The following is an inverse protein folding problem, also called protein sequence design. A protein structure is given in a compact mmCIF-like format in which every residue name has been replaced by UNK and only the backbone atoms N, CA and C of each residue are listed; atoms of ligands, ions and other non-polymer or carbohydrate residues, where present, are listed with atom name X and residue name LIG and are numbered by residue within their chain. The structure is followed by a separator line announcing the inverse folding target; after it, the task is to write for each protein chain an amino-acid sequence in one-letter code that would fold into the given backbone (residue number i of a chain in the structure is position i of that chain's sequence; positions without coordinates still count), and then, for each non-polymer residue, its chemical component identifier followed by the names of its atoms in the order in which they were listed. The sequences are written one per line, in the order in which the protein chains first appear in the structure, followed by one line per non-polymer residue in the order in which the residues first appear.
data_IF_968755160619
#
_entry.id   IF_968755160619
#
_cell.length_a   1.000
_cell.length_b   1.000
_cell.length_c   1.000
_cell.angle_alpha   90.00
_cell.angle_beta   90.00
_cell.angle_gamma   90.00
#
_symmetry.space_group_name_H-M   'P 1'
#
loop_
_entity.id
_entity.type
_entity.pdbx_description
1 polymer ?
#
# COMPACT_ATOMS: atom_id res chain seq x y z
N UNK A 1 7.99 3.58 19.08
CA UNK A 1 6.67 3.60 18.15
C UNK A 1 7.01 2.94 16.77
N UNK A 2 6.63 1.86 16.11
CA UNK A 2 6.93 1.19 14.84
C UNK A 2 6.00 1.68 13.93
N UNK A 3 6.59 2.27 12.95
CA UNK A 3 5.14 2.38 11.57
C UNK A 3 5.79 1.87 10.28
N UNK A 4 4.65 0.69 10.14
CA UNK A 4 4.89 0.18 8.82
C UNK A 4 4.88 1.02 7.32
N UNK A 5 5.80 1.02 6.97
CA UNK A 5 5.32 2.27 5.51
C UNK A 5 5.42 1.83 4.32
N UNK A 6 4.56 2.08 3.22
CA UNK A 6 4.22 1.52 1.92
C UNK A 6 5.59 1.96 1.12
N UNK A 7 4.44 2.46 -0.36
CA UNK A 7 5.30 3.05 -1.29
C UNK A 7 4.42 4.05 -2.04
N UNK A 8 4.80 4.36 -3.12
CA UNK A 8 4.31 5.30 -4.36
C UNK A 8 4.13 6.38 -3.83
N UNK A 9 3.73 7.51 -4.92
CA UNK A 9 3.31 9.07 -4.81
C UNK A 9 2.85 9.45 -3.35
N UNK A 10 1.80 9.01 -2.83
CA UNK A 10 1.24 9.43 -1.98
C UNK A 10 2.08 9.44 -0.43
N UNK A 11 2.21 8.22 -0.47
CA UNK A 11 3.33 7.62 0.49
C UNK A 11 4.49 8.86 0.68
N UNK A 12 4.91 8.69 -0.47
CA UNK A 12 6.37 9.88 -0.53
C UNK A 12 5.87 10.86 -0.76
N UNK A 13 4.80 11.47 -0.51
CA UNK A 13 5.10 13.34 -0.52
C UNK A 13 4.44 13.17 0.94
N UNK A 14 4.43 12.36 2.19
CA UNK A 14 4.11 12.70 3.34
C UNK A 14 5.59 12.42 4.12
N UNK A 15 6.36 11.89 3.46
CA UNK A 15 8.34 12.44 3.88
C UNK A 15 8.64 13.51 3.41
N UNK A 16 8.21 13.88 2.19
CA UNK A 16 8.95 15.74 1.96
C UNK A 16 8.15 16.86 2.47
N UNK A 17 7.08 16.28 3.68
CA UNK A 17 6.20 17.23 3.55
C UNK A 17 6.21 17.52 5.52
N UNK A 18 6.97 16.87 6.09
CA UNK A 18 7.35 16.99 7.28
C UNK A 18 8.23 18.16 7.42
N UNK A 19 7.46 19.35 7.93
CA UNK A 19 7.88 20.61 7.77
C UNK A 19 9.26 20.99 9.01
N UNK A 20 8.89 20.56 10.37
CA UNK A 20 9.85 20.78 11.39
C UNK A 20 10.29 19.61 12.01
N UNK A 21 11.70 19.09 12.00
CA UNK A 21 11.89 17.79 12.41
C UNK A 21 11.71 17.64 13.98
N UNK A 22 11.35 16.63 14.18
CA UNK A 22 10.62 16.55 15.61
C UNK A 22 11.21 14.89 16.13
N UNK A 23 11.95 15.26 16.75
CA UNK A 23 12.59 14.05 17.59
C UNK A 23 11.85 13.03 18.18
N UNK A 24 11.63 11.74 17.89
CA UNK A 24 10.76 11.10 18.36
C UNK A 24 11.00 9.52 17.97
N UNK A 25 11.05 8.90 18.97
CA UNK A 25 11.69 7.27 19.55
C UNK A 25 11.03 6.59 18.12
N UNK A 26 11.09 6.85 16.83
CA UNK A 26 10.36 5.92 16.31
C UNK A 26 11.03 5.45 15.04
N UNK A 27 10.72 4.21 14.66
CA UNK A 27 11.12 3.05 13.63
C UNK A 27 10.28 3.02 12.57
N UNK A 28 10.96 3.38 11.32
CA UNK A 28 10.17 3.05 10.13
C UNK A 28 10.15 2.00 9.41
N UNK A 29 9.75 0.99 9.32
CA UNK A 29 10.06 -0.54 8.70
C UNK A 29 9.57 -0.74 7.22
N UNK A 30 9.88 -0.95 6.29
CA UNK A 30 9.28 -0.94 4.93
C UNK A 30 8.58 -2.06 5.25
N UNK A 31 7.36 -1.94 4.92
CA UNK A 31 6.19 -3.02 4.54
C UNK A 31 5.85 -3.95 3.35
N UNK A 32 6.61 -3.57 2.54
CA UNK A 32 6.75 -3.63 0.75
C UNK A 32 8.32 -3.79 0.52
N UNK A 33 8.77 -4.69 -0.41
CA UNK A 33 9.84 -4.45 -0.97
C UNK A 33 10.04 -3.61 -1.98
N UNK A 34 11.20 -3.66 -2.69
CA UNK A 34 11.78 -2.21 -3.50
C UNK A 34 11.07 -2.43 -4.79
N UNK A 35 11.41 -1.48 -5.76
CA UNK A 35 10.82 -1.71 -7.20
C UNK A 35 12.38 -0.53 -8.04
N UNK A 36 12.75 -0.99 -8.69
CA UNK A 36 13.77 -0.35 -9.88
C UNK A 36 12.98 1.19 -10.05
N UNK A 37 11.62 0.65 -10.60
CA UNK A 37 11.12 1.72 -11.73
C UNK A 37 10.53 2.64 -11.00
N UNK A 38 10.24 2.51 -9.67
CA UNK A 38 9.48 3.09 -8.75
C UNK A 38 10.65 4.66 -8.09
N UNK A 39 12.14 4.75 -8.73
CA UNK A 39 12.81 5.69 -8.26
C UNK A 39 12.80 5.87 -6.72
N UNK A 40 13.63 6.48 -6.20
CA UNK A 40 13.96 7.28 -5.26
C UNK A 40 12.55 7.94 -4.01
N UNK A 41 12.12 8.46 -5.10
CA UNK A 41 10.84 9.14 -4.42
C UNK A 41 9.47 7.87 -4.38
N UNK A 42 9.62 7.22 -4.68
CA UNK A 42 8.24 6.42 -4.64
C UNK A 42 8.74 4.85 -3.65
N UNK A 43 9.99 4.15 -3.48
CA UNK A 43 10.46 3.56 -3.28
C UNK A 43 10.53 3.30 -1.19
N UNK A 44 9.75 2.20 -1.12
CA UNK A 44 9.15 2.06 0.66
C UNK A 44 10.57 2.32 1.43
N UNK A 45 11.70 1.99 0.95
CA UNK A 45 12.99 2.27 1.97
C UNK A 45 13.49 3.48 1.46
N UNK A 46 13.57 4.20 0.42
CA UNK A 46 13.93 5.56 0.39
C UNK A 46 12.75 6.14 0.72
N UNK A 47 11.57 5.76 1.19
CA UNK A 47 10.52 6.86 1.95
C UNK A 47 10.64 6.82 3.68
N UNK A 48 11.28 4.92 4.41
CA UNK A 48 11.96 5.07 5.25
C UNK A 48 12.60 5.69 5.85
N UNK A 49 13.63 6.36 5.24
CA UNK A 49 14.86 6.93 5.27
C UNK A 49 14.88 8.32 5.34
N UNK A 50 14.10 8.79 4.79
CA UNK A 50 13.21 10.38 5.20
C UNK A 50 12.55 10.61 5.78
N UNK A 51 11.82 9.42 6.39
CA UNK A 51 10.80 9.85 7.74
C UNK A 51 11.96 9.38 8.62
N UNK A 52 12.82 9.02 8.59
CA UNK A 52 13.52 8.24 10.00
C UNK A 52 14.55 9.99 10.39
N UNK A 53 14.77 10.33 9.05
CA UNK A 53 15.86 11.92 9.05
C UNK A 53 14.94 13.23 9.66
N UNK A 54 13.58 12.92 9.47
CA UNK A 54 12.53 14.01 9.47
C UNK A 54 12.14 13.78 11.20
N UNK A 55 12.04 12.84 11.59
CA UNK A 55 11.73 12.48 12.89
C UNK A 55 12.38 12.25 13.80
N UNK A 56 13.63 12.21 13.37
CA UNK A 56 14.95 11.58 14.71
C UNK A 56 15.26 10.22 15.14
N UNK A 57 14.70 8.86 14.15
CA UNK A 57 13.98 7.90 14.70
C UNK A 57 15.19 7.16 13.44
N UNK A 58 14.68 5.63 13.13
CA UNK A 58 15.39 4.78 12.57
C UNK A 58 14.57 4.50 11.23
N UNK A 59 15.30 3.43 10.62
CA UNK A 59 14.57 3.14 9.21
C UNK A 59 14.95 1.41 9.02
N UNK A 60 13.85 0.85 8.46
CA UNK A 60 14.72 -0.67 8.30
C UNK A 60 14.25 -0.84 7.05
N UNK A 61 14.82 -1.50 6.35
CA UNK A 61 14.86 -1.59 4.99
C UNK A 61 14.07 -3.61 4.52
N UNK A 62 13.64 -3.74 3.59
CA UNK A 62 12.64 -4.48 2.86
C UNK A 62 13.74 -5.38 2.07
N UNK A 63 15.07 -6.18 2.56
CA UNK A 63 15.64 -6.81 1.03
C UNK A 63 15.00 -8.04 0.06
N UNK A 64 14.29 -7.45 -0.35
CA UNK A 64 13.46 -8.47 -1.04
C UNK A 64 12.95 -7.17 -2.35
N UNK A 65 12.35 -7.79 -3.54
CA UNK A 65 11.97 -7.58 -4.67
C UNK A 65 10.86 -6.96 -4.40
N UNK A 66 10.07 -6.35 -4.66
CA UNK A 66 8.20 -5.53 -4.41
C UNK A 66 7.28 -7.01 -5.25
N UNK A 67 7.60 -7.42 -6.59
CA UNK A 67 7.12 -8.17 -7.20
C UNK A 67 8.08 -9.30 -7.50
N UNK A 68 7.17 -10.72 -7.41
CA UNK A 68 8.02 -11.50 -8.03
C UNK A 68 7.49 -12.86 -9.22
N UNK A 69 7.79 -13.02 -9.90
CA UNK A 69 7.73 -13.76 -10.87
C UNK A 69 6.41 -14.65 -10.79
N UNK A 70 6.10 -15.38 -9.59
CA UNK A 70 4.89 -16.25 -8.93
C UNK A 70 5.19 -16.50 -7.97
N UNK A 71 3.97 -17.23 -7.50
CA UNK A 71 3.12 -17.33 -5.92
C UNK A 71 4.27 -18.26 -4.91
N UNK A 72 5.10 -19.41 -5.43
CA UNK A 72 6.42 -19.83 -5.34
C UNK A 72 7.21 -19.57 -5.12
N UNK A 73 7.97 -18.77 -5.76
CA UNK A 73 9.29 -17.77 -5.35
C UNK A 73 8.84 -16.77 -4.48
N UNK A 74 7.92 -16.33 -4.61
CA UNK A 74 7.31 -15.36 -3.17
C UNK A 74 7.27 -16.16 -2.04
N UNK A 75 6.60 -17.71 -1.89
CA UNK A 75 6.99 -18.11 -0.70
C UNK A 75 8.35 -18.47 -0.27
N UNK A 76 8.93 -18.83 -1.06
CA UNK A 76 10.69 -18.99 -1.22
C UNK A 76 11.10 -17.64 -0.29
N UNK A 77 10.87 -16.40 -0.70
CA UNK A 77 11.67 -14.89 -0.22
C UNK A 77 10.81 -15.13 0.72
N UNK A 78 9.45 -15.10 1.05
CA UNK A 78 8.98 -14.87 2.13
C UNK A 78 9.36 -15.53 3.76
N UNK A 79 10.32 -17.13 3.47
CA UNK A 79 10.46 -17.86 4.03
C UNK A 79 11.67 -17.62 4.78
N UNK A 80 12.68 -17.14 3.70
CA UNK A 80 14.12 -16.28 3.94
C UNK A 80 14.47 -15.31 5.54
N UNK A 81 14.78 -15.93 6.17
CA UNK A 81 15.14 -15.14 7.47
C UNK A 81 15.39 -13.49 7.65
N UNK A 82 16.02 -13.38 6.33
CA UNK A 82 16.18 -11.74 6.38
C UNK A 82 14.75 -10.97 5.99
N UNK A 83 14.52 -11.25 5.07
CA UNK A 83 13.07 -10.82 4.22
C UNK A 83 11.98 -11.37 5.39
N UNK A 84 11.68 -12.20 6.40
CA UNK A 84 10.71 -12.90 7.31
C UNK A 84 10.95 -11.16 8.61
N UNK A 85 12.37 -11.50 8.92
CA UNK A 85 12.53 -10.63 9.71
C UNK A 85 12.02 -9.43 10.05
N UNK A 86 11.98 -8.55 8.73
CA UNK A 86 11.67 -7.31 8.51
C UNK A 86 10.11 -7.11 8.56
N UNK A 87 9.78 -8.51 7.63
CA UNK A 87 7.78 -8.31 7.81
C UNK A 87 7.75 -8.51 9.17
N UNK A 88 7.93 -9.34 10.26
CA UNK A 88 7.66 -9.40 11.47
C UNK A 88 7.73 -8.33 12.20
N UNK A 89 8.68 -7.65 11.63
CA UNK A 89 8.92 -6.21 12.41
C UNK A 89 7.52 -5.20 12.06
N UNK A 90 7.16 -5.41 10.47
CA UNK A 90 6.46 -4.39 10.40
C UNK A 90 5.20 -4.89 10.58
N UNK A 91 4.43 -6.51 10.87
CA UNK A 91 3.22 -7.18 11.45
C UNK A 91 3.73 -6.83 12.34
N UNK A 92 3.89 -6.14 13.57
CA UNK A 92 3.99 -5.48 15.02
C UNK A 92 3.84 -4.01 15.18
N UNK A 93 3.68 -3.44 14.20
CA UNK A 93 3.78 -1.95 13.82
C UNK A 93 2.87 -1.59 14.87
N UNK A 94 2.82 -0.20 15.41
CA UNK A 94 2.03 0.63 15.93
C UNK A 94 0.91 1.30 14.93
N UNK A 95 1.50 1.61 13.74
CA UNK A 95 0.79 2.26 12.63
C UNK A 95 1.33 1.61 11.63
N UNK A 96 0.56 1.88 10.28
CA UNK A 96 0.71 1.79 8.71
C UNK A 96 0.57 2.63 8.13
N UNK A 97 1.86 3.20 7.20
CA UNK A 97 1.20 4.72 6.64
C UNK A 97 1.01 4.01 5.16
N UNK A 98 0.20 3.84 4.53
CA UNK A 98 -0.24 3.14 3.10
C UNK A 98 -0.91 4.29 1.87
N UNK A 99 -0.46 3.76 0.70
CA UNK A 99 -1.33 4.63 -0.37
C UNK A 99 -2.42 3.26 -0.73
N UNK A 100 -3.05 3.97 -1.39
CA UNK A 100 -4.10 3.28 -2.10
C UNK A 100 -3.85 3.42 -4.04
N UNK A 101 -3.93 2.37 -4.23
CA UNK A 101 -3.41 2.43 -5.90
C UNK A 101 -5.41 2.45 -6.77
N UNK A 102 -5.16 2.88 -8.05
CA UNK A 102 -6.17 2.23 -9.02
C UNK A 102 -6.27 1.12 -10.07
N UNK A 103 -6.89 0.71 -10.33
CA UNK A 103 -6.74 0.10 -11.74
C UNK A 103 -7.09 0.76 -13.37
N UNK A 104 -6.05 1.73 -13.30
CA UNK A 104 -6.02 2.31 -14.30
C UNK A 104 -5.09 1.48 -15.09
N UNK A 105 -5.35 1.95 -16.57
CA UNK A 105 -3.99 1.26 -17.44
C UNK A 105 -3.03 1.97 -17.31
N UNK A 106 -2.89 3.24 -16.65
CA UNK A 106 -2.16 4.27 -16.52
C UNK A 106 -1.48 4.51 -14.96
N UNK A 107 -1.90 3.36 -14.20
CA UNK A 107 -1.39 3.59 -12.88
C UNK A 107 -0.15 3.34 -13.03
N UNK A 108 0.50 3.75 -11.32
CA UNK A 108 2.21 3.32 -11.23
C UNK A 108 2.45 1.96 -11.62
N UNK A 109 1.53 1.02 -10.68
CA UNK A 109 1.97 -0.38 -11.08
C UNK A 109 2.38 -0.57 -12.59
N UNK A 110 1.34 -0.28 -13.55
CA UNK A 110 1.92 -0.53 -14.89
C UNK A 110 3.06 0.15 -15.24
N UNK A 111 2.97 1.73 -14.84
CA UNK A 111 4.62 2.12 -15.15
C UNK A 111 5.62 1.70 -14.83
N UNK A 112 5.31 1.41 -13.59
CA UNK A 112 6.70 0.27 -12.65
C UNK A 112 7.04 -0.89 -13.86
N UNK A 113 6.15 -1.45 -14.47
CA UNK A 113 6.18 -2.41 -15.12
C UNK A 113 5.65 -4.00 -14.59
N UNK A 114 4.90 -3.16 -12.98
CA UNK A 114 4.75 -4.64 -12.41
C UNK A 114 3.91 -5.79 -13.19
N UNK A 115 2.59 -4.96 -13.61
CA UNK A 115 1.60 -5.55 -14.76
C UNK A 115 1.52 -4.58 -15.94
N UNK A 116 0.96 -5.76 -16.97
CA UNK A 116 0.96 -5.15 -18.23
C UNK A 116 -0.39 -3.99 -18.49
N UNK A 117 -0.65 -3.13 -19.46
CA UNK A 117 -2.04 -2.72 -19.39
C UNK A 117 -3.41 -3.78 -19.42
N UNK A 118 -3.10 -4.70 -20.07
CA UNK A 118 -4.02 -6.16 -20.06
C UNK A 118 -4.37 -6.87 -19.08
N UNK A 119 -3.60 -7.09 -17.92
CA UNK A 119 -3.65 -7.70 -16.64
C UNK A 119 -4.33 -6.73 -16.13
N UNK A 120 -4.16 -5.60 -15.93
CA UNK A 120 -4.60 -4.55 -15.32
C UNK A 120 -6.55 -4.58 -15.24
N UNK A 121 -6.53 -4.51 -16.71
CA UNK A 121 -7.90 -4.30 -17.49
C UNK A 121 -8.31 -5.54 -17.18
N UNK A 122 -7.99 -6.49 -17.09
CA UNK A 122 -8.60 -7.89 -16.82
C UNK A 122 -9.05 -7.72 -15.72
N UNK A 123 -8.20 -7.99 -14.79
CA UNK A 123 -8.62 -7.72 -13.21
C UNK A 123 -9.76 -6.83 -12.96
N UNK A 124 -9.40 -5.42 -13.65
CA UNK A 124 -10.84 -4.41 -13.47
C UNK A 124 -12.17 -4.87 -13.87
N UNK A 125 -12.31 -6.04 -15.16
CA UNK A 125 -13.56 -6.45 -15.55
C UNK A 125 -13.55 -7.52 -14.62
N UNK A 126 -12.90 -8.36 -13.74
CA UNK A 126 -13.25 -8.88 -13.03
C UNK A 126 -13.69 -8.48 -11.71
N UNK A 127 -13.89 -7.08 -11.37
CA UNK A 127 -14.73 -6.32 -10.42
C UNK A 127 -13.52 -6.08 -9.16
N UNK A 128 -12.30 -5.89 -9.70
CA UNK A 128 -11.51 -5.26 -9.22
C UNK A 128 -11.59 -4.22 -9.06
N UNK A 129 -11.32 -3.37 -8.06
CA UNK A 129 -11.86 -1.86 -7.97
C UNK A 129 -10.21 -0.79 -7.63
N UNK A 130 -9.21 -1.90 -6.68
CA UNK A 130 -8.17 -1.43 -6.96
C UNK A 130 -6.96 -2.43 -5.89
N UNK A 131 -6.31 -1.56 -5.23
CA UNK A 131 -5.22 -1.99 -4.15
C UNK A 131 -4.89 -1.58 -2.80
N UNK A 132 -4.46 -2.17 -1.98
CA UNK A 132 -3.75 -1.60 -0.90
C UNK A 132 -2.45 -2.36 -0.92
N UNK A 133 -1.55 -1.79 -1.44
CA UNK A 133 0.16 -1.36 -1.48
C UNK A 133 0.17 -2.39 -2.45
N UNK A 134 -0.43 -3.15 -3.45
CA UNK A 134 0.05 -4.04 -4.15
C UNK A 134 -0.30 -5.10 -3.81
N UNK A 135 -0.63 -5.48 -2.75
CA UNK A 135 -0.69 -6.89 -2.39
C UNK A 135 -2.06 -7.42 -2.49
N UNK A 136 -3.23 -7.56 -2.42
CA UNK A 136 -4.59 -7.58 -1.98
C UNK A 136 -5.31 -6.38 -2.95
N UNK A 137 -5.57 -7.20 -4.26
CA UNK A 137 -6.74 -6.60 -5.28
C UNK A 137 -7.90 -6.81 -4.26
N UNK A 138 -9.21 -5.47 -4.29
CA UNK A 138 -10.09 -5.72 -3.61
C UNK A 138 -11.25 -5.73 -4.74
N UNK A 139 -12.49 -5.95 -4.49
CA UNK A 139 -13.38 -5.69 -4.84
C UNK A 139 -14.22 -4.37 -4.44
N UNK A 140 -15.20 -4.17 -4.53
CA UNK A 140 -15.97 -2.66 -4.01
C UNK A 140 -16.75 -2.98 -2.57
N UNK A 141 -16.81 -4.34 -2.50
CA UNK A 141 -16.86 -4.83 -1.01
C UNK A 141 -15.56 -5.15 -0.22
N UNK A 142 -15.02 -4.64 -0.57
CA UNK A 142 -13.73 -4.74 -0.01
C UNK A 142 -13.42 -6.47 0.55
N UNK A 143 -13.33 -7.10 -0.43
CA UNK A 143 -12.82 -8.63 -0.25
C UNK A 143 -12.35 -8.36 -1.39
N UNK A 144 -11.01 -9.22 -0.95
CA UNK A 144 -9.47 -9.59 -1.60
C UNK A 144 -10.17 -10.39 -3.46
N UNK A 145 -10.04 -9.75 -4.48
CA UNK A 145 -10.51 -10.14 -5.55
C UNK A 145 -9.67 -11.36 -5.95
N UNK A 146 -10.76 -12.53 -6.69
CA UNK A 146 -9.75 -13.71 -7.07
C UNK A 146 -9.35 -13.44 -8.45
N UNK A 147 -7.79 -12.84 -8.51
CA UNK A 147 -7.23 -13.15 -9.71
C UNK A 147 -5.86 -13.12 -10.32
N UNK A 148 -5.42 -13.18 -11.09
CA UNK A 148 -4.03 -13.89 -11.52
C UNK A 148 -2.85 -13.29 -10.87
N UNK A 149 -2.92 -11.87 -11.13
CA UNK A 149 -2.22 -10.40 -10.25
C UNK A 149 -1.75 -11.27 -9.02
N UNK A 150 -2.98 -11.52 -7.85
CA UNK A 150 -1.96 -12.05 -6.62
C UNK A 150 -1.22 -13.19 -6.18
N UNK A 151 -0.42 -12.87 -5.28
CA UNK A 151 0.61 -13.97 -4.61
C UNK A 151 1.76 -13.63 -5.23
N UNK A 152 1.80 -12.41 -5.68
CA UNK A 152 3.65 -11.95 -6.54
C UNK A 152 3.85 -10.80 -5.66
N UNK A 153 3.34 -10.49 -4.82
CA UNK A 153 4.06 -9.24 -3.27
C UNK A 153 4.78 -9.77 -2.90
N UNK A 154 5.79 -9.16 -2.42
CA UNK A 154 6.45 -9.51 -1.09
C UNK A 154 6.10 -7.68 -0.24
N UNK A 155 5.82 -8.58 1.25
CA UNK A 155 4.81 -7.42 2.01
C UNK A 155 3.77 -8.05 2.43
N UNK A 156 3.40 -7.10 3.22
CA UNK A 156 2.18 -7.58 4.35
C UNK A 156 1.23 -7.82 3.34
N UNK A 157 -0.25 -8.45 4.32
CA UNK A 157 -1.24 -8.81 3.41
C UNK A 157 -2.39 -7.88 4.37
N UNK A 158 -3.69 -7.55 3.64
CA UNK A 158 -4.75 -6.72 4.26
C UNK A 158 -5.12 -7.46 5.62
N UNK A 159 -4.67 -8.95 5.93
CA UNK A 159 -5.35 -9.25 7.20
C UNK A 159 -4.09 -9.06 8.08
N UNK A 160 -2.78 -8.81 7.81
CA UNK A 160 -1.85 -8.21 8.33
C UNK A 160 -1.77 -6.85 9.00
N UNK A 161 -2.48 -6.25 7.73
CA UNK A 161 -2.77 -4.87 8.23
C UNK A 161 -3.80 -4.49 8.86
N UNK A 162 -5.00 -5.11 9.19
CA UNK A 162 -5.92 -5.21 9.45
C UNK A 162 -5.49 -5.69 11.90
N UNK A 163 -4.66 -6.34 11.50
CA UNK A 163 -3.96 -6.21 12.91
C UNK A 163 -3.25 -5.48 13.49
N UNK A 164 -2.89 -4.13 12.46
CA UNK A 164 -2.23 -3.03 12.97
C UNK A 164 -3.01 -2.12 13.73
N UNK A 165 -3.11 -1.53 14.88
CA UNK A 165 -3.75 -0.60 15.61
C UNK A 165 -4.10 0.53 14.75
N UNK A 166 -3.32 1.22 14.17
CA UNK A 166 -3.76 2.36 13.03
C UNK A 166 -3.18 2.28 12.00
N UNK A 167 -3.75 1.78 10.59
CA UNK A 167 -3.77 1.92 9.46
C UNK A 167 -4.22 2.93 9.04
N UNK A 168 -3.37 4.00 8.61
CA UNK A 168 -3.13 5.42 7.85
C UNK A 168 -3.18 5.47 6.40
N UNK A 169 -4.49 5.85 5.27
CA UNK A 169 -4.19 5.78 3.98
C UNK A 169 -4.71 7.14 3.15
N UNK A 170 -3.55 7.24 2.22
CA UNK A 170 -3.28 8.17 1.67
C UNK A 170 -4.14 7.78 0.40
N UNK A 171 -4.79 8.82 -0.44
CA UNK A 171 -5.70 8.69 -1.54
C UNK A 171 -5.91 10.26 -1.84
N UNK A 172 -5.30 10.56 -2.84
CA UNK A 172 -5.74 11.96 -3.43
C UNK A 172 -6.16 12.24 -4.87
N UNK A 173 -5.70 11.60 -5.84
CA UNK A 173 -6.57 11.51 -6.69
C UNK A 173 -7.97 10.93 -7.23
N UNK A 174 -8.57 12.13 -7.85
CA UNK A 174 -10.09 11.53 -8.44
C UNK A 174 -10.05 9.78 -8.99
N UNK A 175 -9.35 9.59 -9.47
CA UNK A 175 -9.70 8.25 -10.39
C UNK A 175 -9.38 6.90 -9.01
N UNK A 176 -9.50 7.31 -8.17
CA UNK A 176 -8.73 6.64 -6.49
C UNK A 176 -10.17 6.47 -5.64
N UNK A 177 -11.30 6.64 -5.86
CA UNK A 177 -12.57 6.86 -5.26
C UNK A 177 -13.13 5.35 -5.07
N UNK A 178 -13.57 4.70 -6.03
CA UNK A 178 -14.24 3.39 -6.09
C UNK A 178 -12.95 2.29 -5.45
N UNK A 179 -11.92 2.50 -5.30
CA UNK A 179 -10.29 2.11 -5.00
C UNK A 179 -10.44 2.28 -3.14
N UNK A 180 -10.92 3.71 -3.19
CA UNK A 180 -10.81 3.59 -1.39
C UNK A 180 -12.29 3.34 -0.68
N UNK A 181 -13.30 3.28 -1.57
CA UNK A 181 -14.74 2.81 -1.19
C UNK A 181 -14.21 1.21 -0.75
N UNK A 182 -13.42 0.51 -1.46
CA UNK A 182 -13.63 -0.82 -1.73
C UNK A 182 -12.42 -0.96 -0.36
N UNK A 183 -11.24 -0.35 -0.03
CA UNK A 183 -10.11 -0.54 0.78
C UNK A 183 -11.03 0.18 2.19
N UNK A 184 -12.18 1.44 2.27
CA UNK A 184 -12.48 1.25 3.50
C UNK A 184 -13.33 0.48 4.36
N UNK A 185 -14.23 -0.43 3.07
CA UNK A 185 -15.06 -1.70 3.53
C UNK A 185 -14.61 -2.61 3.56
N UNK A 186 -13.01 -2.79 3.29
CA UNK A 186 -12.25 -3.83 4.04
C UNK A 186 -12.16 -4.02 5.69
N UNK A 187 -12.61 -2.70 5.99
CA UNK A 187 -12.58 -2.48 7.54
C UNK A 187 -10.85 -2.46 8.10
N UNK A 188 -9.94 -2.31 6.92
CA UNK A 188 -8.51 -1.65 7.64
C UNK A 188 -8.16 -0.64 8.01
N UNK A 189 -8.45 0.23 7.26
CA UNK A 189 -8.15 1.83 7.14
C UNK A 189 -8.96 2.23 8.44
N UNK A 190 -8.09 3.07 9.32
CA UNK A 190 -8.91 3.94 10.32
C UNK A 190 -8.59 4.95 10.37
N UNK A 191 -7.54 5.70 9.39
CA UNK A 191 -7.83 7.03 8.92
C UNK A 191 -7.67 7.20 7.44
N UNK A 192 -8.17 8.01 7.02
CA UNK A 192 -7.86 8.34 5.48
C UNK A 192 -7.70 9.88 5.46
N UNK A 193 -6.30 10.10 5.16
CA UNK A 193 -6.11 11.23 4.20
C UNK A 193 -6.68 11.61 2.76
N UNK A 194 -7.38 12.07 2.11
CA UNK A 194 -7.97 12.44 1.10
C UNK A 194 -8.32 14.08 0.57
N UNK A 195 -9.09 14.32 -0.33
CA UNK A 195 -9.47 15.40 -0.65
C UNK A 195 -11.21 15.91 -0.42
N UNK A 196 -11.66 17.09 -0.19
CA UNK A 196 -12.92 17.32 0.05
C UNK A 196 -13.94 16.81 -1.42
N UNK A 197 -13.26 17.11 -2.74
CA UNK A 197 -13.68 16.16 -3.78
C UNK A 197 -13.77 14.73 -3.88
N UNK A 198 -12.66 13.44 -3.48
CA UNK A 198 -12.86 12.69 -3.36
C UNK A 198 -13.74 12.03 -1.94
N UNK A 199 -13.80 13.02 -0.89
CA UNK A 199 -14.60 12.44 0.36
C UNK A 199 -16.26 12.53 -0.67
N UNK A 200 -16.57 13.60 -1.05
CA UNK A 200 -17.67 13.31 -1.50
C UNK A 200 -18.19 12.57 -2.32
N UNK A 201 -17.10 11.95 -3.49
CA UNK A 201 -17.40 11.33 -4.53
C UNK A 201 -17.20 9.31 -3.50
N UNK A 202 -16.82 8.90 -2.86
CA UNK A 202 -16.78 8.25 -1.98
C UNK A 202 -17.97 8.08 -1.10
N UNK A 203 -18.55 9.14 -0.86
CA UNK A 203 -20.23 9.25 -0.12
C UNK A 203 -20.68 9.13 -1.11
N UNK A 204 -21.12 9.80 -2.33
CA UNK A 204 -21.74 9.11 -3.30
C UNK A 204 -22.38 7.83 -3.88
N UNK A 205 -21.12 7.34 -4.05
CA UNK A 205 -20.36 5.86 -4.47
C UNK A 205 -21.29 4.97 -3.32
N UNK A 206 -20.64 5.35 -2.33
CA UNK A 206 -21.37 4.40 -0.91
C UNK A 206 -22.95 4.25 -0.92
N UNK A 207 -23.48 5.42 -1.11
CA UNK A 207 -25.04 5.22 -1.21
C UNK A 207 -25.29 4.49 -2.04
N UNK A 208 -24.95 4.67 -3.62
CA UNK A 208 -25.09 4.44 -5.06
C UNK A 208 -25.06 2.68 -4.95
N UNK A 209 -24.19 1.97 -4.22
CA UNK A 209 -23.82 0.96 -3.88
C UNK A 209 -23.90 0.15 -2.55
N UNK A 210 -24.36 0.71 -1.85
CA UNK A 210 -25.30 -0.22 -0.73
C UNK A 210 -26.61 -0.81 -1.13
N UNK A 211 -26.47 -2.20 -0.90
CA UNK A 211 -27.08 -2.94 -1.11
C UNK A 211 -28.18 -2.84 0.34
N UNK A 212 -29.69 -2.72 0.00
CA UNK A 212 -30.65 -2.47 1.21
C UNK A 212 -30.32 -3.71 1.55
#
# INVERSE_FOLDING_TARGET
MIVAVGMGRNVGAVADNVFLPVTRNCTFVCAIGGSLKAGEYMNPDHICRRLALRFGGESESLYAPALVANPELRSILISNDTVRSTLDRARRADMALIGIGDMSENSNMVRMGWFSPQEIAQARLSGTVGDMMGYDFIDIHGQPAVNAIQGRVIGLTVQELFRIPDVVAIASENTKAAATLGALRSGVINTLATTVTNAHTILALDDATRKN
#
